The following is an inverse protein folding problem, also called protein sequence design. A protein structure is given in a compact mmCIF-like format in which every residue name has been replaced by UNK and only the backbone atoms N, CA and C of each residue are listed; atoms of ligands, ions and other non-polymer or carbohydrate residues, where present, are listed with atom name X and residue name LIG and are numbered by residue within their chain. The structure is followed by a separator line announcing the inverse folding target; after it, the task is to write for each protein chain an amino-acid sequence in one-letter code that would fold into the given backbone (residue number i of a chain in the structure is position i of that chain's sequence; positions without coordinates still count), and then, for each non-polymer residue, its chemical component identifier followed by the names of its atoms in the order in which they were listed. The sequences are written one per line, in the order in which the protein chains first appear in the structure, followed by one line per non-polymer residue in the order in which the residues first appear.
data_IF_647182770034
#
_entry.id   IF_647182770034
#
_cell.length_a   1.000
_cell.length_b   1.000
_cell.length_c   1.000
_cell.angle_alpha   90.00
_cell.angle_beta   90.00
_cell.angle_gamma   90.00
#
_symmetry.space_group_name_H-M   'P 1'
#
loop_
_entity.id
_entity.type
_entity.pdbx_description
1 polymer ?
#
# COMPACT_ATOMS: atom_id res chain seq x y z
N UNK A 1 27.82 22.37 -14.45
CA UNK A 1 27.92 21.01 -14.05
C UNK A 1 26.95 20.77 -13.55
N UNK A 2 25.24 20.25 -14.36
CA UNK A 2 23.91 20.13 -13.68
C UNK A 2 23.84 19.16 -13.62
N UNK A 3 23.43 18.39 -12.42
CA UNK A 3 23.69 17.30 -11.38
C UNK A 3 22.32 17.55 -11.34
N UNK A 4 21.34 16.64 -12.38
CA UNK A 4 19.97 16.45 -13.10
C UNK A 4 19.24 15.59 -11.68
N UNK A 5 17.52 16.54 -11.87
CA UNK A 5 16.72 15.95 -11.26
C UNK A 5 16.36 14.27 -10.61
N UNK A 6 17.04 13.44 -11.57
CA UNK A 6 17.36 11.78 -11.38
C UNK A 6 17.71 11.77 -9.52
N UNK A 7 18.52 12.47 -9.59
CA UNK A 7 19.20 11.90 -7.96
C UNK A 7 18.09 12.49 -6.87
N UNK A 8 17.35 13.52 -7.05
CA UNK A 8 16.18 13.81 -6.22
C UNK A 8 15.08 12.81 -6.23
N UNK A 9 14.96 11.64 -7.52
CA UNK A 9 14.11 10.86 -7.62
C UNK A 9 14.44 9.83 -6.91
N UNK A 10 15.69 9.14 -6.74
CA UNK A 10 16.25 7.76 -5.86
C UNK A 10 16.16 8.58 -4.41
N UNK A 11 16.54 9.85 -3.93
CA UNK A 11 16.23 10.32 -2.67
C UNK A 11 15.12 10.02 -1.80
N UNK A 12 13.93 10.55 -3.07
CA UNK A 12 12.49 10.31 -2.75
C UNK A 12 11.93 9.12 -2.54
N UNK A 13 12.75 7.65 -2.58
CA UNK A 13 12.19 6.63 -2.78
C UNK A 13 11.56 5.98 -4.33
N UNK A 14 12.38 6.56 -4.98
CA UNK A 14 12.20 5.99 -6.39
C UNK A 14 12.50 4.33 -6.66
N UNK A 15 12.29 3.84 -5.50
CA UNK A 15 12.26 2.19 -6.16
C UNK A 15 10.82 1.94 -5.66
N UNK A 16 10.00 0.97 -6.81
CA UNK A 16 8.59 0.59 -6.89
C UNK A 16 8.60 -0.89 -6.09
N UNK A 17 8.07 -1.43 -4.63
CA UNK A 17 7.55 -2.16 -4.96
C UNK A 17 6.21 -3.22 -5.02
N UNK A 18 6.51 -4.12 -5.38
CA UNK A 18 5.50 -5.47 -5.53
C UNK A 18 4.56 -5.97 -4.72
N UNK A 19 3.54 -5.68 -3.93
CA UNK A 19 2.76 -6.69 -3.03
C UNK A 19 1.58 -7.20 -3.96
N UNK A 20 1.49 -8.24 -3.67
CA UNK A 20 0.35 -9.31 -4.29
C UNK A 20 -0.55 -9.60 -3.36
N UNK A 21 -2.07 -9.40 -3.43
CA UNK A 21 -2.74 -9.60 -2.36
C UNK A 21 -4.57 -9.63 -3.57
N UNK A 22 -5.27 -10.73 -2.66
CA UNK A 22 -6.63 -10.47 -2.88
C UNK A 22 -7.51 -9.61 -3.43
N UNK A 23 -7.81 -9.26 -4.18
CA UNK A 23 -8.93 -8.07 -4.55
C UNK A 23 -9.67 -7.67 -3.43
N UNK A 24 -10.66 -8.29 -2.74
CA UNK A 24 -10.94 -8.17 -1.59
C UNK A 24 -10.07 -7.81 -0.46
N UNK A 25 -8.70 -8.40 -0.15
CA UNK A 25 -8.22 -7.55 0.78
C UNK A 25 -7.77 -6.30 0.34
N UNK A 26 -7.47 -5.99 -1.16
CA UNK A 26 -6.87 -4.24 -1.17
C UNK A 26 -8.25 -3.72 -1.51
N UNK A 27 -9.70 -4.27 -1.21
CA UNK A 27 -10.67 -3.07 -1.14
C UNK A 27 -11.34 -3.00 -0.05
N UNK A 28 -10.84 -4.04 1.11
CA UNK A 28 -11.05 -3.52 2.46
C UNK A 28 -9.76 -2.83 2.94
N UNK A 29 -8.87 -2.94 2.63
CA UNK A 29 -7.50 -2.27 2.82
C UNK A 29 -7.85 -0.43 2.58
N UNK A 30 -8.42 -0.68 1.72
CA UNK A 30 -8.75 0.89 1.17
C UNK A 30 -9.56 1.75 1.67
N UNK A 31 -10.93 1.07 2.12
CA UNK A 31 -11.91 1.29 2.87
C UNK A 31 -11.50 1.83 4.36
N UNK A 32 -10.83 0.65 4.89
CA UNK A 32 -10.00 1.17 6.26
C UNK A 32 -8.89 2.61 6.36
N UNK A 33 -8.22 2.64 4.90
CA UNK A 33 -7.54 3.75 4.75
C UNK A 33 -8.62 5.23 4.60
N UNK A 34 -9.00 4.83 4.09
CA UNK A 34 -10.87 5.99 3.42
C UNK A 34 -11.19 6.38 5.52
N UNK A 35 -11.72 5.44 5.91
CA UNK A 35 -12.04 5.59 7.45
C UNK A 35 -11.29 6.00 8.55
N UNK A 36 -10.13 6.35 8.01
CA UNK A 36 -9.00 7.40 8.99
C UNK A 36 -9.54 8.39 9.29
N UNK A 37 -9.75 8.90 10.49
CA UNK A 37 -10.04 9.84 11.00
C UNK A 37 -8.62 10.91 10.44
N UNK A 38 -9.32 12.77 10.39
CA UNK A 38 -8.24 13.52 10.73
C UNK A 38 -7.20 13.45 11.47
N UNK A 39 -7.70 13.18 12.82
CA UNK A 39 -6.62 12.60 14.09
C UNK A 39 -6.02 11.55 14.13
N UNK A 40 -6.49 10.78 13.47
CA UNK A 40 -5.31 9.50 13.33
C UNK A 40 -4.63 9.82 12.00
N UNK A 41 -4.59 10.62 11.40
CA UNK A 41 -4.08 10.66 9.71
C UNK A 41 -2.55 11.39 10.89
N UNK A 42 -3.03 12.62 11.46
CA UNK A 42 -2.18 13.10 11.85
C UNK A 42 -1.11 12.75 13.25
N UNK A 43 -1.60 11.65 14.00
CA UNK A 43 -1.04 11.08 14.52
C UNK A 43 -0.06 9.80 14.03
N UNK A 44 -0.20 9.62 12.86
CA UNK A 44 0.55 9.06 12.02
C UNK A 44 1.10 9.80 11.26
N UNK A 45 1.50 10.83 11.39
CA UNK A 45 2.27 12.19 10.56
C UNK A 45 1.91 12.48 9.17
N UNK A 46 0.43 12.09 9.30
CA UNK A 46 0.49 12.15 7.25
C UNK A 46 -0.82 13.44 7.14
N UNK A 47 -0.63 13.18 6.00
CA UNK A 47 -1.44 14.67 5.49
C UNK A 47 -2.66 13.88 4.54
N UNK A 48 -3.50 14.81 4.41
CA UNK A 48 -4.83 14.27 3.17
C UNK A 48 -4.01 14.06 1.64
N UNK A 49 -3.22 14.89 1.32
CA UNK A 49 -2.40 14.65 -0.13
C UNK A 49 -1.68 13.22 0.21
N UNK A 50 -1.03 12.34 1.49
CA UNK A 50 -0.57 11.17 1.33
C UNK A 50 -1.48 10.11 1.40
N UNK A 51 -2.68 10.53 2.21
CA UNK A 51 -3.95 9.37 1.79
C UNK A 51 -4.49 9.50 0.80
N UNK A 52 -4.42 10.22 -0.27
CA UNK A 52 -5.20 10.41 -1.57
C UNK A 52 -4.05 9.99 -2.34
N UNK A 53 -2.60 10.02 -2.29
CA UNK A 53 -1.42 9.26 -3.13
C UNK A 53 -1.79 8.08 -3.08
N UNK A 54 -1.38 7.65 -1.54
CA UNK A 54 -1.80 6.01 -1.08
C UNK A 54 -3.51 5.16 -2.18
N UNK A 55 -4.25 5.69 -2.20
CA UNK A 55 -5.34 5.43 -2.16
C UNK A 55 -5.47 5.60 -4.40
N UNK A 56 -4.97 6.44 -4.64
CA UNK A 56 -4.41 6.64 -6.12
C UNK A 56 -3.53 4.76 -6.46
N UNK A 57 -2.64 4.49 -5.83
CA UNK A 57 -1.95 3.33 -5.77
C UNK A 57 -3.30 1.61 -6.05
N UNK A 58 -4.42 1.74 -4.89
CA UNK A 58 -5.18 0.95 -4.57
C UNK A 58 -6.08 0.81 -6.00
N UNK A 59 -6.33 2.23 -6.40
CA UNK A 59 -7.13 2.00 -7.64
C UNK A 59 -6.78 1.93 -8.79
N UNK A 60 -5.50 2.17 -8.90
CA UNK A 60 -4.52 1.81 -10.20
C UNK A 60 -4.49 0.03 -9.86
N UNK A 61 -4.86 -0.53 -8.82
CA UNK A 61 -4.61 -1.71 -9.23
C UNK A 61 -6.17 -2.33 -9.48
N UNK A 62 -7.08 -1.69 -8.92
CA UNK A 62 -8.80 -1.97 -9.46
C UNK A 62 -8.74 -1.91 -10.93
N UNK A 63 -8.16 -1.67 -11.91
CA UNK A 63 -8.25 -1.45 -13.21
C UNK A 63 -8.27 -2.84 -13.03
N UNK A 64 -7.01 -3.74 -13.16
CA UNK A 64 -6.79 -5.38 -13.37
C UNK A 64 -8.13 -5.88 -13.48
N UNK A 65 -8.94 -6.00 -12.39
CA UNK A 65 -9.97 -6.23 -11.80
C UNK A 65 -11.18 -5.64 -13.14
N UNK A 66 -11.37 -4.71 -13.81
CA UNK A 66 -12.46 -4.08 -14.40
C UNK A 66 -12.41 -5.35 -15.41
N UNK A 67 -13.74 -5.98 -15.69
CA UNK A 67 -14.41 -6.70 -16.62
C UNK A 67 -13.76 -8.66 -16.22
N UNK A 68 -13.62 -8.66 -15.00
CA UNK A 68 -13.64 -9.68 -14.38
C UNK A 68 -14.74 -10.13 -13.76
N UNK A 69 -15.17 -11.52 -13.75
CA UNK A 69 -16.51 -11.59 -13.59
C UNK A 69 -16.94 -11.92 -11.66
N UNK A 70 -17.90 -11.68 -11.65
CA UNK A 70 -18.13 -10.96 -9.78
C UNK A 70 -17.46 -12.30 -9.31
N UNK A 71 -17.62 -13.32 -9.54
CA UNK A 71 -17.61 -14.36 -8.53
C UNK A 71 -15.94 -15.24 -8.66
N UNK A 72 -15.74 -14.30 -9.41
CA UNK A 72 -13.53 -14.58 -9.85
C UNK A 72 -13.06 -13.24 -8.79
N UNK A 73 -13.85 -12.70 -8.91
CA UNK A 73 -13.10 -11.21 -8.32
C UNK A 73 -12.69 -11.58 -6.46
N UNK A 74 -13.10 -12.23 -5.76
CA UNK A 74 -12.58 -11.81 -4.26
C UNK A 74 -11.25 -12.45 -4.15
N UNK A 75 -11.18 -13.18 -5.33
CA UNK A 75 -9.74 -14.55 -4.88
C UNK A 75 -8.94 -14.01 -6.34
N UNK A 76 -9.03 -13.18 -6.95
CA UNK A 76 -8.19 -12.66 -7.98
C UNK A 76 -7.20 -11.87 -7.30
N UNK A 77 -5.92 -12.47 -7.34
CA UNK A 77 -4.31 -12.00 -7.25
C UNK A 77 -4.17 -10.44 -7.69
N UNK A 78 -3.85 -9.55 -7.30
CA UNK A 78 -3.98 -8.35 -8.00
C UNK A 78 -2.61 -7.48 -7.41
N UNK A 79 -1.43 -7.27 -8.24
CA UNK A 79 -0.51 -6.78 -8.13
C UNK A 79 -0.39 -4.93 -7.65
N UNK A 80 0.00 -4.61 -6.78
CA UNK A 80 0.12 -3.61 -6.07
C UNK A 80 1.51 -3.04 -6.55
N UNK A 81 1.75 -2.02 -7.20
CA UNK A 81 3.11 -1.51 -7.37
C UNK A 81 2.96 0.26 -6.49
N UNK A 82 4.04 0.25 -5.19
CA UNK A 82 3.82 0.76 -4.51
C UNK A 82 5.59 1.68 -4.03
N UNK A 83 5.50 2.83 -3.81
CA UNK A 83 6.86 3.08 -3.68
C UNK A 83 7.40 2.89 -2.32
N UNK A 84 8.54 2.34 -2.15
CA UNK A 84 9.41 2.21 -1.09
C UNK A 84 8.46 2.79 0.67
N UNK A 85 8.97 4.02 0.15
CA UNK A 85 8.17 5.17 1.37
C UNK A 85 7.17 4.79 1.90
N UNK A 86 5.90 4.75 0.60
CA UNK A 86 4.79 4.65 0.90
C UNK A 86 4.91 2.83 1.44
N UNK A 87 5.11 1.78 1.16
CA UNK A 87 5.36 0.38 2.35
C UNK A 87 5.22 0.98 3.46
N UNK A 88 6.92 1.56 3.98
CA UNK A 88 6.64 2.10 5.46
C UNK A 88 5.78 2.41 6.19
N UNK A 89 5.55 3.41 5.25
CA UNK A 89 3.97 4.25 5.66
C UNK A 89 2.35 2.91 6.05
N UNK A 90 2.21 2.49 4.77
CA UNK A 90 1.26 1.14 5.05
C UNK A 90 1.87 0.48 6.11
N UNK A 91 2.41 -0.13 6.17
CA UNK A 91 3.45 -0.92 7.28
C UNK A 91 3.07 -0.29 8.92
N UNK A 92 3.18 0.69 9.32
CA UNK A 92 2.74 1.46 10.24
C UNK A 92 1.38 1.14 10.46
N UNK A 93 0.41 2.08 9.04
CA UNK A 93 -1.04 1.83 9.29
C UNK A 93 -1.65 0.71 9.65
N UNK A 94 -1.62 -0.88 8.83
CA UNK A 94 -1.11 -1.65 9.28
C UNK A 94 -0.90 -2.28 10.55
N UNK A 95 -0.71 -1.85 11.30
CA UNK A 95 -0.41 -2.74 12.45
C UNK A 95 -1.35 -1.57 13.54
N UNK A 96 -1.10 -0.18 13.29
CA UNK A 96 -1.66 0.85 14.36
C UNK A 96 -3.42 0.94 14.08
N UNK A 97 -3.96 1.26 13.02
CA UNK A 97 -5.28 1.73 12.24
C UNK A 97 -5.88 0.64 11.85
N UNK A 98 -5.53 -0.10 11.12
CA UNK A 98 -6.02 -1.40 10.29
C UNK A 98 -6.65 -2.39 11.64
N UNK A 99 -5.94 -2.55 12.37
CA UNK A 99 -7.16 -3.80 13.48
C UNK A 99 -8.43 -3.27 13.73
N UNK A 100 -8.23 -1.41 13.92
CA UNK A 100 -9.55 -0.83 14.26
C UNK A 100 -10.81 -0.96 13.59
N UNK A 101 -10.24 -0.83 11.88
CA UNK A 101 -10.90 -0.44 11.14
C UNK A 101 -11.68 -1.70 9.99
N UNK A 102 -10.78 -3.09 9.91
CA UNK A 102 -10.63 -4.00 9.28
C UNK A 102 -11.97 -5.10 9.67
N UNK A 103 -12.49 -5.97 9.37
CA UNK A 103 -13.83 -6.68 9.78
C UNK A 103 -12.99 -8.24 9.71
N UNK A 104 -12.02 -8.55 9.09
CA UNK A 104 -11.51 -9.49 8.76
C UNK A 104 -9.88 -10.20 9.13
N UNK A 105 -9.66 -10.43 10.23
CA UNK A 105 -8.06 -10.81 11.37
C UNK A 105 -7.34 -11.31 9.77
N UNK A 106 -7.90 -12.21 9.36
CA UNK A 106 -6.97 -13.11 8.18
C UNK A 106 -6.40 -12.15 7.49
N UNK A 107 -7.03 -11.18 6.72
CA UNK A 107 -6.86 -10.37 6.04
C UNK A 107 -5.56 -9.31 6.15
N UNK A 108 -6.18 -8.79 7.62
CA UNK A 108 -4.97 -8.56 8.32
C UNK A 108 -3.77 -8.98 8.78
N UNK A 109 -3.44 -10.56 8.97
CA UNK A 109 -2.24 -10.96 8.62
C UNK A 109 -1.85 -11.06 7.10
N UNK A 110 -2.33 -11.39 6.37
CA UNK A 110 -2.24 -11.21 4.91
C UNK A 110 -1.18 -10.06 4.36
N UNK A 111 -2.29 -9.17 4.92
CA UNK A 111 -1.57 -7.42 4.51
C UNK A 111 -0.25 -7.61 5.02
N UNK A 112 0.05 -7.51 6.22
CA UNK A 112 1.16 -7.66 7.39
C UNK A 112 2.27 -8.45 6.91
N UNK A 113 1.90 -9.80 6.08
CA UNK A 113 2.83 -10.73 5.79
C UNK A 113 3.24 -9.53 4.25
N UNK A 114 2.43 -9.41 3.37
CA UNK A 114 2.94 -9.06 2.02
C UNK A 114 3.63 -7.66 2.72
N UNK A 115 3.41 -6.84 3.09
CA UNK A 115 4.50 -5.29 3.70
C UNK A 115 5.64 -5.83 4.18
N UNK A 116 5.81 -6.99 5.18
CA UNK A 116 6.77 -7.63 5.82
C UNK A 116 8.09 -7.69 4.66
N UNK A 117 7.62 -9.06 3.80
CA UNK A 117 8.14 -9.27 2.43
C UNK A 117 8.67 -8.14 1.57
N UNK A 118 7.43 -7.22 1.52
CA UNK A 118 8.05 -6.11 0.37
C UNK A 118 8.99 -5.30 1.15
N UNK A 119 9.09 -4.83 2.23
CA UNK A 119 10.22 -4.18 2.98
C UNK A 119 11.67 -4.87 3.11
N UNK A 120 11.38 -6.04 3.44
CA UNK A 120 13.02 -6.73 3.19
C UNK A 120 13.22 -6.96 1.73
N UNK A 121 12.86 -6.77 0.74
CA UNK A 121 13.70 -7.22 -0.42
C UNK A 121 13.78 -5.66 -0.57
N UNK A 122 13.78 -4.42 -0.47
CA UNK A 122 14.03 -3.53 -0.19
C UNK A 122 15.36 -3.31 0.62
N UNK A 123 16.21 -4.09 1.15
CA UNK A 123 17.25 -3.70 2.11
C UNK A 123 18.64 -4.85 1.57
N UNK A 124 18.61 -5.53 0.64
CA UNK A 124 19.55 -6.92 0.37
C UNK A 124 20.65 -5.41 -0.67
N UNK A 125 21.61 -5.12 -0.22
CA UNK A 125 22.58 -4.12 -1.14
C UNK A 125 22.82 -4.92 -2.22
N UNK A 126 22.78 -4.53 -3.42
CA UNK A 126 23.26 -5.36 -4.76
C UNK A 126 25.14 -4.98 -4.27
N UNK A 127 25.93 -5.92 -4.31
CA UNK A 127 27.44 -5.72 -3.84
C UNK A 127 27.59 -5.73 -5.11
#
# INVERSE_FOLDING_TARGET
MSRGPIRRWRERGGRTVRLVLPFDDIMEFALALLSVRPAELEALGWTFADRKRLLDHFLAAGKVAQGTAPDLLPRLPVELAIPQRDVERLQRFARRELPKAASNAAMLDRVLAALDVASHRGRVPRD
#
